data_IF_261469148760
#
_entry.id   IF_261469148760
#
_cell.length_a   1.000
_cell.length_b   1.000
_cell.length_c   1.000
_cell.angle_alpha   90.00
_cell.angle_beta   90.00
_cell.angle_gamma   90.00
#
_symmetry.space_group_name_H-M   'P 1'
#
loop_
_entity.id
_entity.type
_entity.pdbx_description
1 polymer ?
#
# COMPACT_ATOMS: atom_id res chain seq x y z
N UNK A 1 -3.38 -18.32 14.03
CA UNK A 1 -3.35 -18.43 14.48
C UNK A 1 -3.70 -17.96 14.12
N UNK A 2 -3.22 -17.95 14.47
CA UNK A 2 -3.30 -18.10 14.77
C UNK A 2 -3.30 -17.35 14.12
N UNK A 3 -2.91 -17.89 14.63
CA UNK A 3 -3.04 -17.62 14.70
C UNK A 3 -2.86 -17.39 14.84
N UNK A 4 -2.26 -17.28 15.17
CA UNK A 4 -2.34 -17.61 15.84
C UNK A 4 -2.99 -17.17 15.31
N UNK A 5 -1.77 -17.18 15.63
CA UNK A 5 -1.72 -17.55 15.87
C UNK A 5 -2.16 -17.04 15.68
N UNK A 6 -1.52 -16.86 15.40
CA UNK A 6 -1.17 -17.10 15.64
C UNK A 6 -1.12 -16.63 15.74
N UNK A 7 -0.32 -16.54 16.09
CA UNK A 7 -0.19 -17.16 16.32
C UNK A 7 0.01 -17.55 16.36
N UNK A 8 0.40 -17.30 16.72
CA UNK A 8 0.79 -17.61 16.44
C UNK A 8 1.37 -17.63 16.25
N UNK A 9 1.58 -17.78 16.24
CA UNK A 9 2.23 -18.18 16.43
C UNK A 9 2.74 -17.71 16.43
N UNK A 10 3.43 -18.03 16.69
CA UNK A 10 3.93 -18.63 16.91
C UNK A 10 4.41 -18.88 16.86
N UNK A 11 5.07 -18.91 17.38
CA UNK A 11 5.84 -19.24 17.48
C UNK A 11 6.45 -19.49 17.23
N UNK A 12 7.15 -19.70 17.71
CA UNK A 12 7.99 -20.22 17.69
C UNK A 12 8.48 -20.48 17.87
N UNK A 13 9.33 -20.65 18.08
CA UNK A 13 10.19 -21.06 18.14
C UNK A 13 10.65 -20.30 18.24
N UNK A 14 10.54 -20.41 18.01
CA UNK A 14 11.26 -20.49 17.46
C UNK A 14 11.38 -19.82 16.81
N UNK A 15 11.33 -19.38 16.87
CA UNK A 15 11.18 -18.98 15.46
C UNK A 15 10.67 -18.59 15.60
N UNK A 16 11.25 -18.23 15.44
CA UNK A 16 10.69 -17.47 14.81
C UNK A 16 9.83 -16.92 14.41
N UNK A 17 9.48 -17.28 13.81
CA UNK A 17 9.68 -17.01 13.32
C UNK A 17 8.80 -16.55 12.27
N UNK A 18 9.76 -15.90 11.77
CA UNK A 18 9.53 -14.98 10.87
C UNK A 18 8.65 -15.33 9.49
N UNK A 19 7.41 -14.33 9.15
CA UNK A 19 6.78 -14.40 8.27
C UNK A 19 7.35 -13.75 7.40
N UNK A 20 8.35 -13.77 6.25
CA UNK A 20 7.88 -13.50 4.99
C UNK A 20 6.98 -12.40 4.28
N UNK A 21 7.04 -11.62 4.17
CA UNK A 21 6.18 -10.46 3.94
C UNK A 21 6.21 -10.41 2.30
N UNK A 22 4.85 -10.71 1.74
CA UNK A 22 4.69 -11.03 0.40
C UNK A 22 3.93 -9.52 0.27
N UNK A 23 3.34 -8.70 0.79
CA UNK A 23 2.97 -7.58 0.48
C UNK A 23 3.73 -6.60 1.40
N UNK A 24 3.99 -5.59 1.35
CA UNK A 24 5.06 -4.46 1.59
C UNK A 24 4.96 -3.49 1.29
N UNK A 25 4.32 -2.19 1.76
CA UNK A 25 4.41 -1.09 1.15
C UNK A 25 4.30 0.10 2.63
N UNK A 26 5.14 1.29 2.25
CA UNK A 26 5.55 2.15 3.60
C UNK A 26 4.30 3.05 3.54
N UNK A 27 4.47 3.58 4.99
CA UNK A 27 3.68 4.07 4.99
C UNK A 27 3.88 5.33 4.39
N UNK A 28 3.00 6.35 3.65
CA UNK A 28 3.20 7.56 2.66
C UNK A 28 4.32 8.81 3.65
N UNK A 29 5.06 9.42 2.70
CA UNK A 29 6.00 10.02 2.78
C UNK A 29 5.85 11.34 2.29
N UNK A 30 5.67 13.26 2.41
CA UNK A 30 4.89 12.82 3.45
C UNK A 30 3.86 12.84 4.01
N UNK A 31 3.16 12.84 5.21
CA UNK A 31 2.22 12.58 5.79
C UNK A 31 1.84 13.32 7.15
N UNK A 32 0.96 14.12 7.15
CA UNK A 32 -0.02 14.81 5.89
C UNK A 32 0.93 15.51 4.59
N UNK A 33 0.59 15.13 3.30
CA UNK A 33 1.18 15.73 2.54
C UNK A 33 0.98 16.68 1.74
N UNK A 34 1.60 17.66 0.76
CA UNK A 34 0.59 18.84 -0.36
C UNK A 34 1.70 19.31 -0.85
N UNK A 35 1.57 19.02 -2.48
CA UNK A 35 0.34 17.93 -3.01
C UNK A 35 1.10 16.87 -3.36
N UNK A 36 2.12 16.45 -3.04
CA UNK A 36 2.84 15.24 -3.30
C UNK A 36 3.59 14.06 -2.24
N UNK A 37 2.88 13.20 -2.20
CA UNK A 37 3.93 11.83 -1.55
C UNK A 37 4.04 10.66 -2.44
N UNK A 38 5.14 9.96 -1.49
CA UNK A 38 5.80 9.34 -1.96
C UNK A 38 5.54 7.60 -1.47
N UNK A 39 5.48 6.67 -1.90
CA UNK A 39 5.26 5.01 -1.09
C UNK A 39 6.51 4.11 -1.49
N UNK A 40 6.80 3.46 -0.98
CA UNK A 40 8.01 2.68 -1.27
C UNK A 40 7.48 1.27 -0.94
N UNK A 41 7.51 0.19 -1.93
CA UNK A 41 6.99 -0.89 -1.89
C UNK A 41 7.78 -1.92 -2.17
N UNK A 42 7.91 -2.96 -1.09
CA UNK A 42 8.42 -4.22 -1.96
C UNK A 42 7.72 -5.22 -2.42
N UNK A 43 8.44 -6.24 -3.86
CA UNK A 43 7.82 -6.86 -4.03
C UNK A 43 8.51 -8.42 -3.74
N UNK A 44 8.65 -9.37 -2.95
CA UNK A 44 9.50 -10.02 -2.31
C UNK A 44 9.19 -11.22 -3.23
N UNK A 45 8.27 -11.60 -4.46
CA UNK A 45 8.20 -12.56 -5.40
C UNK A 45 7.77 -11.98 -6.75
N UNK A 46 8.25 -12.20 -7.79
CA UNK A 46 7.63 -11.77 -8.99
C UNK A 46 6.03 -12.00 -9.17
N UNK A 47 5.18 -11.24 -9.58
CA UNK A 47 3.89 -11.47 -9.62
C UNK A 47 3.10 -9.75 -9.81
N UNK A 48 1.76 -9.95 -10.11
CA UNK A 48 0.89 -9.10 -9.96
C UNK A 48 0.73 -8.07 -9.26
N UNK A 49 1.32 -6.18 -9.74
CA UNK A 49 0.83 -5.64 -8.30
C UNK A 49 0.04 -4.37 -8.82
N UNK A 50 -0.69 -3.84 -7.89
CA UNK A 50 -1.57 -2.50 -7.93
C UNK A 50 -1.51 -1.82 -6.92
N UNK A 51 -1.59 -0.64 -7.15
CA UNK A 51 -1.64 0.32 -6.06
C UNK A 51 -2.74 1.35 -6.41
N UNK A 52 -3.73 1.04 -5.54
CA UNK A 52 -4.96 2.21 -6.29
C UNK A 52 -5.61 3.51 -4.67
N UNK A 53 -6.06 4.24 -5.05
CA UNK A 53 -6.02 5.41 -4.02
C UNK A 53 -7.88 5.51 -3.90
N UNK A 54 -8.11 5.23 -2.50
CA UNK A 54 -9.69 5.13 -2.60
C UNK A 54 -10.10 6.43 -1.40
N UNK A 55 -11.65 7.19 -1.43
CA UNK A 55 -11.50 8.37 -0.67
C UNK A 55 -12.78 7.28 0.19
N UNK A 56 -13.16 8.44 1.15
CA UNK A 56 -13.61 8.01 3.01
C UNK A 56 -14.69 6.93 2.45
N UNK A 57 -15.19 7.53 0.78
CA UNK A 57 -16.61 6.30 1.24
C UNK A 57 -15.73 5.08 0.22
N UNK A 58 -15.05 4.78 -0.05
CA UNK A 58 -14.41 3.78 -0.71
C UNK A 58 -14.69 3.53 -2.07
N UNK A 59 -15.03 5.05 -2.96
CA UNK A 59 -14.73 5.04 -4.03
C UNK A 59 -13.31 5.40 -4.34
N UNK A 60 -12.96 4.57 -5.98
CA UNK A 60 -11.35 4.86 -6.51
C UNK A 60 -11.59 6.13 -7.02
N UNK A 61 -10.24 7.03 -6.61
CA UNK A 61 -9.65 7.74 -6.98
C UNK A 61 -8.86 8.15 -8.12
N UNK A 62 -8.15 6.89 -7.80
CA UNK A 62 -6.51 6.46 -8.46
C UNK A 62 -6.03 5.25 -8.65
N UNK A 63 -5.87 4.76 -10.05
CA UNK A 63 -5.33 3.73 -10.31
C UNK A 63 -3.74 4.42 -10.25
N UNK A 64 -2.61 4.35 -9.29
CA UNK A 64 -1.47 4.82 -9.29
C UNK A 64 -0.50 3.66 -10.75
N UNK A 65 -0.46 2.13 -10.22
CA UNK A 65 -0.29 1.14 -11.15
C UNK A 65 -1.16 -0.12 -11.19
N UNK A 66 -1.23 -0.72 -12.46
CA UNK A 66 -1.48 -2.31 -12.14
C UNK A 66 -0.51 -3.28 -13.30
N UNK A 67 0.32 -3.67 -12.80
CA UNK A 67 1.15 -4.05 -13.85
C UNK A 67 1.88 -5.09 -12.79
N UNK A 68 2.30 -5.93 -13.98
CA UNK A 68 3.40 -7.47 -13.16
C UNK A 68 4.99 -6.62 -12.76
N UNK A 69 5.36 -7.20 -11.95
CA UNK A 69 7.04 -6.55 -11.31
C UNK A 69 7.43 -7.72 -11.27
N UNK A 70 8.92 -7.49 -11.64
CA UNK A 70 9.95 -8.55 -10.88
C UNK A 70 10.03 -8.36 -9.35
N UNK A 71 10.75 -8.91 -8.71
CA UNK A 71 11.43 -8.77 -7.20
C UNK A 71 12.17 -7.50 -7.10
N UNK A 72 11.81 -6.99 -6.21
CA UNK A 72 12.98 -5.43 -5.81
C UNK A 72 11.88 -4.85 -5.10
N UNK A 73 12.51 -3.85 -4.70
CA UNK A 73 11.96 -2.28 -4.15
C UNK A 73 11.89 -1.31 -4.88
N UNK A 74 10.64 -0.60 -4.80
CA UNK A 74 10.74 0.69 -5.92
C UNK A 74 9.97 1.62 -4.77
N UNK A 75 9.73 2.65 -5.58
CA UNK A 75 9.44 4.27 -5.70
C UNK A 75 8.54 5.06 -6.50
N UNK A 76 7.58 5.11 -5.64
CA UNK A 76 6.24 5.59 -6.95
C UNK A 76 5.80 6.98 -6.13
N UNK A 77 5.18 7.80 -6.82
CA UNK A 77 4.04 9.22 -6.10
C UNK A 77 3.30 9.19 -6.75
N UNK A 78 2.07 9.90 -6.13
CA UNK A 78 0.83 10.57 -5.92
C UNK A 78 0.99 12.16 -6.01
N UNK A 79 0.11 12.94 -7.28
CA UNK A 79 0.29 14.03 -6.71
C UNK A 79 -0.73 14.58 -6.38
N UNK A 80 -1.78 14.02 -5.90
CA UNK A 80 -3.48 14.32 -5.63
C UNK A 80 -4.19 14.53 -6.33
N UNK A 81 -3.78 13.98 -7.86
CA UNK A 81 -4.90 14.35 -8.83
C UNK A 81 -5.54 12.40 -9.37
N UNK A 82 -6.99 12.66 -9.91
CA UNK A 82 -7.68 11.26 -9.70
C UNK A 82 -7.56 10.84 -11.42
N UNK A 83 -8.07 9.62 -11.58
CA UNK A 83 -7.69 9.24 -12.86
C UNK A 83 -8.16 9.77 -14.50
N UNK A 84 -9.20 11.04 -13.71
CA UNK A 84 -9.50 12.16 -14.71
C UNK A 84 -8.58 13.53 -14.87
N UNK A 85 -7.80 13.24 -13.96
CA UNK A 85 -6.44 14.70 -14.22
C UNK A 85 -7.05 15.89 -13.11
N UNK A 86 -8.08 15.38 -12.30
CA UNK A 86 -8.25 16.79 -11.68
C UNK A 86 -7.82 16.19 -10.03
N UNK A 87 -7.73 17.77 -9.40
CA UNK A 87 -6.84 17.84 -8.16
C UNK A 87 -8.32 17.56 -7.05
N UNK A 88 -8.20 16.62 -6.31
CA UNK A 88 -8.64 15.93 -5.25
C UNK A 88 -8.73 17.23 -4.19
N UNK A 89 -9.61 16.96 -3.25
CA UNK A 89 -9.55 18.16 -2.03
C UNK A 89 -9.05 17.37 -0.82
N UNK A 90 -8.98 18.56 0.07
CA UNK A 90 -8.28 18.10 1.20
C UNK A 90 -9.30 16.89 2.42
N UNK A 91 -8.54 16.05 2.68
CA UNK A 91 -8.91 14.92 3.36
C UNK A 91 -8.14 13.68 3.55
N UNK A 92 -9.23 12.95 4.26
CA UNK A 92 -8.74 11.27 4.33
C UNK A 92 -8.59 10.55 2.70
N UNK A 93 -7.67 9.52 2.77
CA UNK A 93 -7.59 8.96 2.05
C UNK A 93 -6.91 7.62 2.27
N UNK A 94 -7.07 6.44 1.51
CA UNK A 94 -6.60 5.09 1.88
C UNK A 94 -6.03 4.86 0.38
N UNK A 95 -4.81 3.94 0.93
CA UNK A 95 -4.36 2.97 -0.39
C UNK A 95 -4.20 1.98 -0.55
N UNK A 96 -4.40 0.89 -1.44
CA UNK A 96 -4.17 -0.24 -1.11
C UNK A 96 -3.50 -0.74 -2.15
N UNK A 97 -2.68 -1.48 -1.82
CA UNK A 97 -1.24 -2.40 -2.28
C UNK A 97 -2.06 -3.22 -2.61
N UNK A 98 -1.54 -4.23 -3.44
CA UNK A 98 -1.68 -5.91 -3.97
C UNK A 98 -0.83 -6.32 -4.87
N UNK A 99 -0.62 -7.54 -3.95
CA UNK A 99 0.77 -8.36 -4.86
C UNK A 99 0.01 -9.98 -5.16
N UNK A 100 -0.28 -10.26 -6.18
CA UNK A 100 -1.22 -11.50 -6.11
C UNK A 100 -2.47 -12.26 -5.61
N UNK A 101 -3.32 -10.50 -5.39
CA UNK A 101 -4.83 -11.19 -4.81
C UNK A 101 -4.30 -10.44 -3.62
N UNK A 102 -3.40 -10.66 -3.11
CA UNK A 102 -3.10 -10.23 -1.62
C UNK A 102 -2.95 -9.00 -1.12
N UNK A 103 -3.57 -8.50 -0.21
CA UNK A 103 -3.34 -6.43 -0.19
C UNK A 103 -3.64 -6.37 1.22
N UNK A 104 -2.81 -4.88 1.09
CA UNK A 104 -2.83 -4.08 2.27
C UNK A 104 -3.23 -2.56 2.45
N UNK A 105 -3.51 -1.83 3.43
CA UNK A 105 -4.42 -1.00 3.31
C UNK A 105 -4.04 -0.01 4.08
N UNK A 106 -3.51 1.36 3.93
CA UNK A 106 -3.54 2.17 4.91
C UNK A 106 -3.79 3.55 4.61
N UNK A 107 -3.55 4.19 5.63
CA UNK A 107 -4.33 5.31 5.71
C UNK A 107 -3.48 6.55 5.30
N UNK A 108 -3.72 7.52 4.35
CA UNK A 108 -3.38 8.91 4.11
C UNK A 108 -3.91 10.23 4.64
N UNK A 109 -3.34 11.41 4.72
CA UNK A 109 -3.91 12.55 4.79
C UNK A 109 -3.36 13.64 3.87
N UNK A 110 -4.69 14.08 3.06
CA UNK A 110 -3.93 15.35 1.60
C UNK A 110 -4.54 16.64 2.67
N UNK A 111 -3.65 17.67 2.85
CA UNK A 111 -3.39 18.73 3.18
C UNK A 111 -2.94 19.67 2.52
N UNK A 112 -3.98 20.24 2.23
CA UNK A 112 -3.52 21.48 0.75
C UNK A 112 -3.56 22.77 1.64
#
# INVERSE_FOLDING_TARGET
IFFLEYSGLLDVEGEKKIIPREINISQNYPNPFNPITKFTYTVSRPGRVSLKIYDVMGKLVKTIFQEYKEEGTFEVQWNGHDDSHQSVSSGIYFYKFSLDGKSSIKKMILSK
#
